data_IF_035137414118
#
_entry.id   IF_035137414118
#
_cell.length_a   1.000
_cell.length_b   1.000
_cell.length_c   1.000
_cell.angle_alpha   90.00
_cell.angle_beta   90.00
_cell.angle_gamma   90.00
#
_symmetry.space_group_name_H-M   'P 1'
#
loop_
_entity.id
_entity.type
_entity.pdbx_description
1 polymer ?
#
# COMPACT_ATOMS: atom_id res chain seq x y z
N UNK A 1 9.20 15.52 0.87
CA UNK A 1 9.76 15.28 -0.90
C UNK A 1 10.63 14.19 -0.78
N UNK A 2 9.87 13.51 -2.13
CA UNK A 2 10.88 12.15 -2.55
C UNK A 2 11.99 12.43 -3.33
N UNK A 3 12.94 11.55 -3.60
CA UNK A 3 14.88 11.98 -3.84
C UNK A 3 14.54 10.65 -5.36
N UNK A 4 15.20 11.17 -6.34
CA UNK A 4 15.05 10.82 -7.67
C UNK A 4 16.36 9.36 -7.33
N UNK A 5 15.56 8.48 -7.61
CA UNK A 5 16.79 6.59 -7.41
C UNK A 5 15.85 6.29 -6.28
N UNK A 6 15.30 6.69 -5.59
CA UNK A 6 15.22 5.97 -3.95
C UNK A 6 13.75 4.86 -4.24
N UNK A 7 13.67 4.21 -3.96
CA UNK A 7 12.49 2.89 -3.70
C UNK A 7 11.47 3.92 -2.67
N UNK A 8 10.87 3.46 -2.94
CA UNK A 8 9.10 4.35 -2.69
C UNK A 8 7.97 3.41 -1.96
N UNK A 9 7.77 3.53 -0.43
CA UNK A 9 6.80 2.70 -0.02
C UNK A 9 5.59 3.32 -0.20
N UNK A 10 4.32 2.57 0.16
CA UNK A 10 3.31 3.08 0.06
C UNK A 10 3.00 4.04 1.92
N UNK A 11 1.96 5.06 1.99
CA UNK A 11 1.99 5.29 2.67
C UNK A 11 2.33 4.63 4.28
N UNK A 12 2.37 4.80 5.13
CA UNK A 12 2.77 3.75 6.81
C UNK A 12 0.77 3.41 6.87
N UNK A 13 1.03 1.53 6.25
CA UNK A 13 0.47 0.96 6.23
C UNK A 13 -0.03 0.13 7.91
N UNK A 14 -0.39 1.11 8.95
CA UNK A 14 -0.84 0.54 10.05
C UNK A 14 0.74 0.38 10.91
N UNK A 15 1.16 1.31 11.80
CA UNK A 15 2.17 1.12 12.89
C UNK A 15 2.05 2.23 13.73
N UNK A 16 1.85 1.89 15.07
CA UNK A 16 2.42 2.19 16.60
C UNK A 16 1.33 3.00 16.83
N UNK A 17 0.29 3.37 15.92
CA UNK A 17 -0.99 4.10 16.46
C UNK A 17 -2.02 4.32 15.66
N UNK A 18 -3.40 2.97 16.25
CA UNK A 18 -4.72 3.33 15.98
C UNK A 18 -5.58 3.64 14.36
N UNK A 19 -4.42 4.07 13.18
CA UNK A 19 -4.87 4.24 11.87
C UNK A 19 -5.68 2.66 11.23
N UNK A 20 -5.85 1.90 11.87
CA UNK A 20 -6.24 0.35 11.40
C UNK A 20 -7.44 0.18 11.10
N UNK A 21 -7.61 0.38 9.54
CA UNK A 21 -9.65 0.43 9.48
C UNK A 21 -9.71 -1.28 9.35
N UNK A 22 -8.96 -2.54 10.13
CA UNK A 22 -9.75 -3.78 9.75
C UNK A 22 -10.12 -4.07 10.48
N UNK A 23 -10.93 -5.43 10.35
CA UNK A 23 -11.71 -6.05 10.95
C UNK A 23 -13.61 -5.21 11.72
N UNK A 24 -14.03 -4.50 10.79
CA UNK A 24 -15.07 -2.78 10.85
C UNK A 24 -16.25 -3.65 11.09
N UNK A 25 -17.43 -3.52 11.81
CA UNK A 25 -18.49 -4.10 11.61
C UNK A 25 -19.46 -3.50 11.07
N UNK A 26 -20.08 -3.80 9.74
CA UNK A 26 -21.01 -3.05 8.73
C UNK A 26 -22.31 -3.29 9.53
N UNK A 27 -22.81 -2.33 9.11
CA UNK A 27 -24.42 -2.23 8.89
C UNK A 27 -25.05 -3.80 7.90
N UNK A 28 -25.99 -4.15 8.07
CA UNK A 28 -26.49 -5.44 6.78
C UNK A 28 -27.15 -4.43 5.35
N UNK A 29 -26.24 -4.65 4.17
CA UNK A 29 -26.45 -3.87 2.85
C UNK A 29 -26.98 -4.97 2.18
N UNK A 30 -28.29 -5.23 1.24
CA UNK A 30 -28.69 -6.32 0.14
C UNK A 30 -27.20 -5.76 -1.02
N UNK A 31 -27.06 -7.33 -1.54
CA UNK A 31 -27.09 -7.17 -2.80
C UNK A 31 -27.63 -6.01 -3.70
N UNK A 32 -26.72 -5.23 -4.68
CA UNK A 32 -27.18 -4.42 -5.34
C UNK A 32 -26.79 -2.70 -4.43
N UNK A 33 -26.30 -3.00 -3.49
CA UNK A 33 -26.24 -1.25 -2.93
C UNK A 33 -25.03 -1.00 -3.26
N UNK A 34 -25.06 0.11 -3.78
CA UNK A 34 -23.61 0.80 -4.09
C UNK A 34 -22.81 1.84 -2.35
N UNK A 35 -23.58 1.30 -1.67
CA UNK A 35 -23.35 1.81 -0.10
C UNK A 35 -23.40 0.55 1.28
N UNK A 36 -22.12 0.91 1.93
CA UNK A 36 -21.79 0.26 3.02
C UNK A 36 -21.58 0.91 4.02
N UNK A 37 -22.52 1.16 5.49
CA UNK A 37 -21.98 1.63 6.49
C UNK A 37 -20.82 0.72 7.74
N UNK A 38 -20.20 1.19 7.88
CA UNK A 38 -18.65 0.54 8.71
C UNK A 38 -19.30 1.45 9.65
N UNK A 39 -18.81 0.50 11.21
CA UNK A 39 -18.08 1.62 12.33
C UNK A 39 -16.76 1.59 11.94
N UNK A 40 -16.26 2.44 12.41
CA UNK A 40 -14.80 3.10 12.56
C UNK A 40 -14.58 2.60 13.43
N UNK A 41 -13.27 2.43 13.88
CA UNK A 41 -12.11 2.12 14.85
C UNK A 41 -11.50 3.35 15.67
N UNK A 42 -10.67 3.33 16.38
CA UNK A 42 -9.94 4.93 16.95
C UNK A 42 -10.00 5.80 16.21
N UNK A 43 -9.42 5.60 15.76
CA UNK A 43 -8.41 6.91 14.65
C UNK A 43 -10.03 7.50 13.75
N UNK A 44 -10.01 8.90 13.94
CA UNK A 44 -10.99 9.66 13.05
C UNK A 44 -10.46 9.96 11.72
N UNK A 45 -11.30 9.60 10.42
CA UNK A 45 -11.32 9.51 9.53
C UNK A 45 -11.77 10.65 8.52
N UNK A 46 -10.54 11.69 8.03
CA UNK A 46 -10.91 12.52 7.23
C UNK A 46 -11.57 12.46 5.83
N UNK A 47 -12.76 13.26 5.13
CA UNK A 47 -13.07 12.81 3.79
C UNK A 47 -12.20 12.40 3.36
N UNK A 48 -12.62 11.31 2.71
CA UNK A 48 -12.17 10.95 1.20
C UNK A 48 -10.95 10.13 1.24
N UNK A 49 -10.49 9.47 3.01
CA UNK A 49 -8.97 8.91 2.79
C UNK A 49 -9.06 7.59 2.55
N UNK A 50 -9.88 7.25 1.85
CA UNK A 50 -10.47 5.63 1.33
C UNK A 50 -10.35 5.56 -0.15
N UNK A 51 -10.11 7.42 -0.87
CA UNK A 51 -10.79 7.33 -1.95
C UNK A 51 -9.72 6.46 -2.90
N UNK A 52 -10.65 5.91 -4.06
CA UNK A 52 -9.93 4.99 -5.16
C UNK A 52 -8.62 3.77 -4.15
N UNK A 53 -9.19 3.81 -2.93
CA UNK A 53 -8.89 2.91 -2.08
C UNK A 53 -9.75 1.53 -2.28
N UNK A 54 -9.30 0.69 -1.89
CA UNK A 54 -10.48 -0.63 -1.52
C UNK A 54 -10.61 -1.17 -0.26
N UNK A 55 -12.15 -1.55 -0.17
CA UNK A 55 -12.91 -2.12 0.61
C UNK A 55 -13.09 -4.17 0.68
N UNK A 56 -12.21 -5.03 1.30
CA UNK A 56 -12.27 -5.85 1.50
C UNK A 56 -13.15 -6.56 2.34
N UNK A 57 -14.13 -7.72 2.41
CA UNK A 57 -14.97 -8.15 3.26
C UNK A 57 -14.04 -9.49 3.41
N UNK A 58 -12.98 -9.64 4.97
CA UNK A 58 -12.27 -10.38 5.41
C UNK A 58 -12.79 -11.67 6.25
N UNK A 59 -14.06 -11.65 6.95
CA UNK A 59 -14.87 -12.21 7.54
C UNK A 59 -15.84 -12.54 7.53
N UNK A 60 -16.74 -13.49 7.56
CA UNK A 60 -17.99 -14.29 7.45
C UNK A 60 -18.55 -15.11 6.73
N UNK A 61 -19.82 -15.89 6.64
CA UNK A 61 -19.48 -16.72 5.51
C UNK A 61 -19.22 -16.31 4.09
N UNK A 62 -19.41 -17.89 3.47
CA UNK A 62 -18.93 -17.57 1.69
C UNK A 62 -20.64 -16.91 1.20
N UNK A 63 -21.88 -16.91 1.84
CA UNK A 63 -22.57 -16.30 1.76
C UNK A 63 -22.88 -15.34 1.60
N UNK A 64 -22.16 -14.96 3.03
CA UNK A 64 -22.15 -12.70 3.31
C UNK A 64 -20.97 -12.31 2.54
N UNK A 65 -20.55 -12.64 1.18
CA UNK A 65 -19.12 -11.62 0.39
C UNK A 65 -17.93 -11.87 0.84
N UNK A 66 -17.60 -12.80 1.99
CA UNK A 66 -15.86 -13.29 2.58
C UNK A 66 -15.77 -13.41 0.77
N UNK A 67 -14.57 -12.72 1.10
CA UNK A 67 -13.78 -12.56 -0.87
C UNK A 67 -13.75 -11.51 -1.53
N UNK A 68 -14.93 -10.61 -1.37
CA UNK A 68 -15.60 -9.54 -2.27
C UNK A 68 -14.37 -8.76 -1.70
N UNK A 69 -13.74 -7.66 -3.06
CA UNK A 69 -13.00 -6.55 -2.60
C UNK A 69 -13.71 -5.86 -3.76
N UNK A 70 -13.92 -4.64 -3.34
CA UNK A 70 -15.17 -3.26 -3.89
C UNK A 70 -13.71 -2.17 -3.70
N UNK A 71 -13.96 -1.12 -5.66
CA UNK A 71 -13.17 -0.15 -5.42
C UNK A 71 -14.26 1.34 -4.46
N UNK A 72 -13.23 1.35 -3.71
CA UNK A 72 -14.09 3.18 -2.53
C UNK A 72 -14.31 4.46 -3.68
N UNK A 73 -15.25 4.78 -3.98
CA UNK A 73 -15.67 6.08 -4.67
C UNK A 73 -15.21 7.28 -3.68
N UNK A 74 -15.99 7.17 -2.55
CA UNK A 74 -16.17 8.55 -1.39
C UNK A 74 -16.75 7.70 -0.06
N UNK A 75 -15.95 8.74 1.02
CA UNK A 75 -16.39 8.75 1.94
C UNK A 75 -16.77 10.14 3.16
N UNK A 76 -17.55 10.30 4.18
CA UNK A 76 -17.41 11.44 4.63
C UNK A 76 -16.47 11.50 5.76
N UNK A 77 -16.33 12.55 5.92
CA UNK A 77 -15.16 12.53 7.53
C UNK A 77 -15.75 11.97 8.68
N UNK A 78 -15.61 11.11 9.65
CA UNK A 78 -16.42 10.83 10.96
C UNK A 78 -15.35 9.97 11.85
N UNK A 79 -15.71 10.11 12.81
CA UNK A 79 -14.72 10.17 14.05
C UNK A 79 -14.73 9.07 14.14
N UNK A 80 -13.90 8.39 15.05
CA UNK A 80 -13.29 7.39 15.57
C UNK A 80 -14.78 6.49 16.31
N UNK A 81 -14.76 5.70 16.37
CA UNK A 81 -16.49 4.77 16.47
C UNK A 81 -17.57 5.08 16.34
N UNK A 82 -17.13 6.14 15.29
CA UNK A 82 -18.95 6.77 14.11
C UNK A 82 -18.84 5.67 13.70
N UNK A 83 -20.56 5.34 12.86
CA UNK A 83 -20.88 5.36 12.04
C UNK A 83 -20.66 5.83 10.54
N UNK A 84 -19.42 5.14 9.75
CA UNK A 84 -19.11 5.77 8.38
C UNK A 84 -19.38 5.09 7.19
N UNK A 85 -20.28 6.35 6.20
CA UNK A 85 -20.83 5.57 5.05
C UNK A 85 -19.75 5.12 3.56
N UNK A 86 -19.19 4.10 3.12
CA UNK A 86 -18.56 3.97 2.18
C UNK A 86 -18.99 3.99 1.01
N UNK A 87 -19.10 4.92 0.01
CA UNK A 87 -19.64 4.96 -1.43
C UNK A 87 -18.43 4.01 -2.15
N UNK A 88 -19.25 2.94 -2.84
CA UNK A 88 -18.22 2.23 -3.85
C UNK A 88 -18.53 2.62 -5.63
N UNK A 89 -17.93 2.21 -6.25
CA UNK A 89 -17.77 2.20 -8.14
C UNK A 89 -18.97 1.46 -8.38
N UNK A 90 -18.92 -0.33 -7.41
CA UNK A 90 -19.48 -1.11 -8.51
C UNK A 90 -20.77 -1.63 -7.50
N UNK A 91 -21.57 -1.83 -7.28
CA UNK A 91 -22.81 -2.15 -6.43
C UNK A 91 -22.13 -3.45 -6.08
N UNK A 92 -22.62 -3.99 -4.84
CA UNK A 92 -22.73 -4.65 -3.80
C UNK A 92 -22.96 -6.56 -4.85
N UNK A 93 -21.73 -7.51 -5.04
CA UNK A 93 -22.49 -8.57 -5.53
C UNK A 93 -23.80 -9.84 -4.91
N UNK A 94 -23.08 -9.64 -3.81
CA UNK A 94 -23.08 -10.49 -2.76
C UNK A 94 -24.07 -9.49 -1.29
N UNK A 95 -24.94 -9.98 -0.37
CA UNK A 95 -25.42 -9.13 0.78
C UNK A 95 -24.42 -9.46 1.67
N UNK A 96 -24.28 -8.07 2.35
CA UNK A 96 -23.23 -7.76 3.79
C UNK A 96 -23.99 -8.05 4.97
N UNK A 97 -23.85 -8.67 5.63
CA UNK A 97 -24.49 -8.62 7.24
C UNK A 97 -23.77 -8.47 8.20
N UNK A 98 -24.07 -8.17 9.54
CA UNK A 98 -23.51 -8.09 10.75
C UNK A 98 -22.47 -8.33 10.81
N UNK A 99 -22.76 -9.78 10.24
CA UNK A 99 -22.00 -11.23 10.81
C UNK A 99 -20.59 -10.87 10.04
N UNK A 100 -20.29 -10.15 9.28
CA UNK A 100 -19.52 -9.92 7.96
C UNK A 100 -18.19 -8.82 9.21
N UNK A 101 -17.42 -9.01 8.29
CA UNK A 101 -16.11 -8.15 8.54
C UNK A 101 -15.42 -7.56 7.61
N UNK A 102 -15.28 -6.00 7.41
CA UNK A 102 -14.62 -5.24 6.56
C UNK A 102 -13.67 -4.62 6.96
N UNK A 103 -12.07 -4.77 5.54
CA UNK A 103 -11.38 -4.39 6.17
C UNK A 103 -10.99 -2.77 4.92
N UNK A 104 -10.90 -1.85 5.24
CA UNK A 104 -10.21 -0.56 4.46
C UNK A 104 -8.57 -0.76 4.45
N UNK A 105 -8.82 -0.52 3.24
CA UNK A 105 -6.76 -0.36 2.09
C UNK A 105 -7.15 1.12 1.26
N UNK A 106 -6.22 2.09 2.12
CA UNK A 106 -6.09 3.31 1.01
C UNK A 106 -5.16 2.80 -0.27
N UNK A 107 -5.75 3.46 -1.04
CA UNK A 107 -4.98 3.73 -2.12
C UNK A 107 -3.12 3.67 -1.91
N UNK A 108 -2.53 2.81 -2.07
CA UNK A 108 -1.09 2.71 -2.25
C UNK A 108 -0.03 3.36 -2.99
N UNK A 109 -0.82 4.12 -3.62
CA UNK A 109 0.04 5.00 -4.22
C UNK A 109 -0.42 6.79 -4.26
N UNK A 110 -1.15 6.86 -2.91
CA UNK A 110 -1.42 8.19 -2.29
C UNK A 110 -0.38 7.91 -1.09
N UNK A 111 -0.04 9.41 -0.79
CA UNK A 111 0.82 9.74 0.19
C UNK A 111 1.94 8.60 0.51
N UNK A 112 2.80 8.38 -0.64
CA UNK A 112 3.81 7.73 -0.22
C UNK A 112 4.91 8.17 -0.31
N UNK A 113 5.86 7.47 0.36
CA UNK A 113 7.19 7.80 1.61
C UNK A 113 8.26 7.32 0.74
N UNK A 114 9.38 7.88 1.15
CA UNK A 114 10.71 6.72 0.95
C UNK A 114 10.59 5.64 1.98
N UNK A 115 11.33 4.69 1.19
CA UNK A 115 11.37 3.14 2.14
C UNK A 115 12.15 3.17 3.21
N UNK A 116 11.45 3.57 4.44
CA UNK A 116 11.97 3.70 5.70
C UNK A 116 13.52 2.55 5.67
N UNK A 117 14.44 2.97 5.93
CA UNK A 117 15.51 2.24 6.74
C UNK A 117 15.29 1.02 7.22
N UNK A 118 15.03 1.26 8.85
CA UNK A 118 14.77 0.11 9.71
C UNK A 118 13.46 -0.72 9.70
N UNK A 119 12.14 0.23 10.12
CA UNK A 119 10.92 -0.88 10.41
C UNK A 119 10.07 -0.57 8.89
N UNK A 120 9.82 -1.05 7.71
CA UNK A 120 8.96 -1.14 6.82
C UNK A 120 7.60 -0.87 7.19
N UNK A 121 7.35 0.60 6.77
CA UNK A 121 5.54 0.69 7.54
C UNK A 121 4.29 0.80 6.75
N UNK A 122 4.91 0.38 5.24
CA UNK A 122 3.68 0.16 3.96
C UNK A 122 4.62 -0.91 2.80
N UNK A 123 4.19 -1.01 1.77
CA UNK A 123 4.35 -1.90 0.66
C UNK A 123 5.58 -1.24 -0.26
N UNK A 124 6.35 -1.48 -0.63
CA UNK A 124 7.21 -0.78 -1.97
C UNK A 124 6.49 -0.64 -3.32
N UNK A 125 6.34 0.11 -3.46
CA UNK A 125 5.27 1.16 -4.88
C UNK A 125 5.76 1.25 -6.35
N UNK A 126 7.29 0.94 -6.12
CA UNK A 126 8.04 1.64 -6.94
C UNK A 126 9.20 2.58 -6.82
N UNK A 127 9.72 3.10 -7.95
CA UNK A 127 11.01 3.90 -7.32
C UNK A 127 10.77 5.49 -8.34
N UNK A 128 10.91 6.54 -7.51
CA UNK A 128 11.35 7.92 -8.29
C UNK A 128 11.83 8.45 -9.31
N UNK A 129 11.81 8.52 -10.52
CA UNK A 129 12.55 8.64 -11.46
C UNK A 129 13.24 9.92 -11.61
N UNK A 130 12.31 11.04 -10.67
CA UNK A 130 13.02 12.36 -10.32
C UNK A 130 12.82 12.72 -8.81
N UNK A 131 13.38 14.12 -8.20
CA UNK A 131 12.68 14.72 -7.41
C UNK A 131 11.58 15.23 -6.97
N UNK A 132 10.69 14.44 -6.31
CA UNK A 132 9.16 15.03 -6.28
C UNK A 132 9.04 15.83 -4.85
N UNK A 133 8.77 17.15 -5.11
CA UNK A 133 8.17 18.01 -3.79
C UNK A 133 7.20 17.56 -3.29
N UNK A 134 7.03 18.03 -1.83
CA UNK A 134 5.70 17.13 -1.38
C UNK A 134 4.00 17.80 -1.85
N UNK A 135 3.00 16.92 -1.45
CA UNK A 135 2.31 17.21 -2.15
C UNK A 135 1.81 17.40 -3.27
N UNK A 136 2.39 16.72 -4.17
CA UNK A 136 2.75 16.90 -5.68
C UNK A 136 2.44 15.33 -6.44
N UNK A 137 1.09 15.37 -7.46
CA UNK A 137 1.50 14.21 -7.96
C UNK A 137 3.07 14.16 -9.29
N UNK A 138 2.93 12.33 -9.22
CA UNK A 138 4.19 12.34 -10.12
C UNK A 138 4.26 10.93 -10.74
N UNK A 139 4.97 10.65 -11.83
CA UNK A 139 5.05 9.34 -12.44
C UNK A 139 5.52 8.35 -11.19
N UNK A 140 5.47 7.35 -11.29
CA UNK A 140 6.57 6.27 -10.33
C UNK A 140 6.31 5.09 -11.20
N UNK A 141 7.64 4.76 -11.23
CA UNK A 141 8.56 3.38 -12.12
C UNK A 141 8.29 2.30 -11.23
N UNK A 142 6.97 1.42 -11.93
CA UNK A 142 6.74 0.29 -11.19
C UNK A 142 7.26 -1.50 -12.01
N UNK A 143 7.86 -0.99 -13.13
CA UNK A 143 8.52 -2.03 -13.89
C UNK A 143 9.26 -1.78 -14.73
N UNK A 144 10.14 -2.61 -15.11
CA UNK A 144 11.47 -2.39 -16.68
C UNK A 144 13.05 -1.90 -15.77
N UNK A 145 13.68 -1.21 -16.93
CA UNK A 145 15.10 -0.66 -16.33
C UNK A 145 14.85 0.58 -15.34
N UNK A 146 15.08 0.58 -14.12
CA UNK A 146 14.99 2.45 -12.70
C UNK A 146 16.58 1.96 -12.43
N UNK A 147 16.75 3.24 -12.28
CA UNK A 147 18.46 3.58 -11.55
C UNK A 147 18.06 3.78 -10.28
N UNK A 148 18.51 3.00 -9.35
CA UNK A 148 18.34 2.48 -7.81
C UNK A 148 19.18 3.19 -6.79
N UNK A 149 18.91 3.76 -6.24
CA UNK A 149 19.95 3.87 -4.69
C UNK A 149 20.36 2.27 -4.40
N UNK A 150 21.82 2.06 -4.19
CA UNK A 150 22.19 1.06 -3.97
C UNK A 150 22.80 1.12 -2.57
N UNK A 151 22.29 0.61 -1.57
CA UNK A 151 23.51 0.93 0.21
C UNK A 151 24.42 -0.59 0.14
N UNK A 152 23.73 -1.76 -0.39
CA UNK A 152 24.61 -3.31 -0.31
C UNK A 152 25.17 -3.86 -1.11
N UNK A 153 26.19 -3.47 -1.47
CA UNK A 153 27.36 -4.09 -2.93
C UNK A 153 26.43 -5.17 -3.76
N UNK A 154 25.61 -5.26 -4.54
CA UNK A 154 25.09 -6.06 -5.48
C UNK A 154 26.28 -6.77 -6.67
N UNK A 155 25.98 -8.01 -7.39
CA UNK A 155 26.49 -8.14 -8.66
C UNK A 155 25.42 -8.62 -9.49
N UNK A 156 25.84 -8.49 -11.09
CA UNK A 156 24.49 -9.11 -11.77
C UNK A 156 24.20 -10.31 -11.46
N UNK A 157 22.78 -9.85 -11.99
CA UNK A 157 21.93 -11.48 -11.85
C UNK A 157 21.16 -11.73 -10.07
N UNK A 158 21.47 -11.08 -9.06
CA UNK A 158 21.38 -11.08 -8.24
C UNK A 158 19.73 -10.71 -8.24
N UNK A 159 19.20 -10.98 -7.08
CA UNK A 159 17.71 -10.54 -6.58
C UNK A 159 18.16 -9.50 -5.53
N UNK A 160 17.46 -8.29 -5.41
CA UNK A 160 17.60 -6.81 -4.66
C UNK A 160 16.04 -7.05 -4.15
N UNK A 161 16.30 -6.50 -2.71
CA UNK A 161 15.75 -6.19 -1.66
C UNK A 161 15.80 -4.38 -1.27
N UNK A 162 14.52 -4.41 -0.67
CA UNK A 162 14.94 -2.91 0.15
C UNK A 162 15.99 -3.29 1.29
N UNK A 163 17.06 -2.22 1.34
CA UNK A 163 17.98 -2.34 1.97
C UNK A 163 17.72 -1.69 3.33
N UNK A 164 18.34 -2.61 4.67
CA UNK A 164 18.15 -1.53 5.65
C UNK A 164 18.75 -0.99 6.66
N UNK A 165 20.24 -0.30 5.56
CA UNK A 165 21.26 0.23 6.15
C UNK A 165 20.83 2.05 5.58
N UNK A 166 19.89 2.35 4.70
CA UNK A 166 19.64 3.52 4.27
C UNK A 166 18.15 3.52 3.79
N UNK A 167 17.66 4.65 4.26
CA UNK A 167 16.05 5.10 3.72
C UNK A 167 15.98 5.33 2.00
N UNK A 168 15.23 4.56 1.38
CA UNK A 168 15.09 4.20 -0.05
C UNK A 168 16.24 3.55 -0.85
N UNK A 169 16.92 3.16 -0.35
CA UNK A 169 17.97 2.27 -0.56
C UNK A 169 17.27 0.57 -0.81
N UNK A 170 17.93 0.65 -2.00
CA UNK A 170 17.79 -1.46 -2.35
C UNK A 170 19.46 -2.00 -1.97
N UNK A 171 19.22 -3.59 -1.74
CA UNK A 171 20.58 -4.32 -1.66
C UNK A 171 20.25 -5.90 -1.71
N UNK A 172 21.37 -7.11 -1.71
CA UNK A 172 21.38 -7.72 -2.31
C UNK A 172 20.21 -8.87 -1.38
N UNK A 173 19.54 -9.79 -1.88
CA UNK A 173 18.85 -10.83 -0.59
C UNK A 173 20.03 -11.49 0.15
N UNK A 174 19.90 -11.10 1.33
CA UNK A 174 20.40 -11.93 2.51
C UNK A 174 19.39 -12.91 3.06
N UNK A 175 19.45 -14.17 2.43
CA UNK A 175 18.79 -15.15 3.06
C UNK A 175 18.43 -15.38 4.02
N UNK A 176 17.96 -14.99 4.83
CA UNK A 176 16.83 -15.75 6.23
C UNK A 176 15.69 -14.89 6.67
N UNK A 177 14.85 -13.62 5.82
CA UNK A 177 13.46 -13.37 6.42
C UNK A 177 12.87 -12.77 5.24
N UNK A 178 11.32 -12.99 4.96
CA UNK A 178 10.07 -13.24 4.39
C UNK A 178 10.69 -11.50 3.53
N UNK A 179 11.60 -11.40 2.43
CA UNK A 179 12.13 -10.99 1.16
C UNK A 179 10.64 -9.81 1.13
N UNK A 180 10.82 -8.51 0.68
CA UNK A 180 9.81 -7.65 -0.46
C UNK A 180 10.86 -7.89 -1.58
N UNK A 181 10.88 -8.80 -2.71
CA UNK A 181 11.80 -9.21 -3.68
C UNK A 181 11.29 -7.70 -4.75
N UNK A 182 11.99 -6.74 -4.76
CA UNK A 182 11.55 -5.46 -6.03
C UNK A 182 11.53 -5.56 -7.33
N UNK A 183 12.93 -6.75 -7.79
CA UNK A 183 13.57 -7.07 -8.98
C UNK A 183 14.66 -7.71 -8.97
N UNK A 184 15.40 -6.98 -10.48
CA UNK A 184 16.86 -7.82 -10.27
C UNK A 184 17.76 -6.69 -10.47
N UNK A 185 18.65 -7.30 -10.37
CA UNK A 185 20.24 -6.46 -10.75
C UNK A 185 20.74 -6.51 -11.89
N UNK A 186 20.49 -5.79 -12.83
CA UNK A 186 21.16 -6.00 -14.15
C UNK A 186 22.61 -5.57 -14.45
N UNK A 187 23.11 -4.89 -13.62
CA UNK A 187 24.74 -4.95 -13.46
C UNK A 187 25.63 -4.76 -11.81
N UNK A 188 26.86 -5.05 -11.75
CA UNK A 188 27.48 -4.35 -10.53
C UNK A 188 27.53 -3.16 -9.93
N UNK A 189 27.02 -2.84 -9.08
CA UNK A 189 27.40 -1.59 -8.47
C UNK A 189 27.94 -1.67 -6.99
N UNK A 190 28.36 -0.26 -6.52
CA UNK A 190 29.29 -0.22 -5.43
C UNK A 190 28.08 0.38 -4.60
N UNK A 191 28.35 0.25 -2.88
CA UNK A 191 27.73 0.85 -2.04
C UNK A 191 27.64 2.33 -1.86
N UNK A 192 26.54 2.83 -1.81
CA UNK A 192 26.17 4.02 -1.74
C UNK A 192 25.92 4.74 -3.18
N UNK A 193 26.09 3.89 -4.54
CA UNK A 193 25.84 4.61 -5.31
C UNK A 193 24.80 3.88 -6.47
N UNK A 194 24.21 4.95 -7.45
CA UNK A 194 22.65 4.78 -7.63
C UNK A 194 23.25 3.47 -9.05
N UNK A 195 22.52 2.24 -9.43
CA UNK A 195 22.62 1.57 -10.31
C UNK A 195 21.50 0.58 -11.01
N UNK A 196 21.50 -0.10 -12.02
CA UNK A 196 20.81 -0.82 -12.76
C UNK A 196 19.75 -1.77 -11.78
N UNK A 197 18.64 -1.92 -11.68
CA UNK A 197 17.85 -2.71 -11.42
C UNK A 197 16.53 -2.90 -12.25
N UNK A 198 16.26 -3.95 -12.74
CA UNK A 198 15.15 -4.55 -13.39
C UNK A 198 13.66 -4.75 -12.21
N UNK A 199 12.56 -3.67 -12.38
CA UNK A 199 11.97 -3.86 -11.04
C UNK A 199 11.09 -4.63 -11.56
N UNK A 200 10.40 -5.27 -10.71
CA UNK A 200 9.10 -6.16 -11.04
C UNK A 200 7.92 -6.10 -9.65
N UNK A 201 7.73 -4.95 -9.20
CA UNK A 201 6.89 -4.95 -7.97
C UNK A 201 5.13 -4.91 -8.74
N UNK A 202 4.90 -4.52 -9.69
CA UNK A 202 3.49 -4.70 -10.27
C UNK A 202 3.74 -4.21 -11.69
N UNK A 203 3.68 -5.69 -12.05
CA UNK A 203 3.48 -5.57 -14.03
C UNK A 203 2.14 -5.28 -14.61
#
# INVERSE_FOLDING_TARGET
ALVAGNLIQSAALGGADTTVQHDLTPAAAAAGSYTVTVTLKTTAQAKDTFKNGWLAVTDGDAANAMGDLYLIKSHPAADGGAACVITLYEPLKRAITTNSRISLLANIYSGVIQAPATTPTGLAVGVAPTAVPANNYFWLQTWGIANVLIQTATTAGVRVQRDVGAAGAVGKTANTILTEIVGMCGYVNDTTDAGFVFLTIAP
#
